data_IF_509372405214
#
_entry.id   IF_509372405214
#
_cell.length_a   1.000
_cell.length_b   1.000
_cell.length_c   1.000
_cell.angle_alpha   90.00
_cell.angle_beta   90.00
_cell.angle_gamma   90.00
#
_symmetry.space_group_name_H-M   'P 1'
#
loop_
_entity.id
_entity.type
_entity.pdbx_description
1 polymer ?
#
# COMPACT_ATOMS: atom_id res chain seq x y z
N UNK A 1 -6.49 -14.98 4.71
CA UNK A 1 -6.16 -13.87 3.61
C UNK A 1 -6.70 -12.81 3.18
N UNK A 2 -8.58 -13.40 3.66
CA UNK A 2 -9.78 -12.53 3.52
C UNK A 2 -9.62 -11.60 4.73
N UNK A 3 -9.41 -11.88 5.82
CA UNK A 3 -9.55 -10.71 6.73
C UNK A 3 -8.40 -9.73 6.84
N UNK A 4 -7.30 -10.13 5.84
CA UNK A 4 -6.20 -8.66 5.69
C UNK A 4 -6.97 -7.70 4.25
N UNK A 5 -7.47 -8.76 3.51
CA UNK A 5 -7.43 -7.87 2.52
C UNK A 5 -9.25 -6.82 3.00
N UNK A 6 -9.94 -7.06 3.55
CA UNK A 6 -10.75 -6.24 4.18
C UNK A 6 -10.27 -5.43 5.63
N UNK A 7 -9.16 -5.72 6.39
CA UNK A 7 -8.20 -5.03 7.24
C UNK A 7 -7.52 -3.67 5.70
N UNK A 8 -7.28 -4.10 4.88
CA UNK A 8 -6.25 -3.06 3.47
C UNK A 8 -7.61 -2.35 3.26
N UNK A 9 -8.84 -2.77 2.71
CA UNK A 9 -9.65 -2.14 2.31
C UNK A 9 -10.11 -0.80 2.95
N UNK A 10 -10.38 -1.28 4.26
CA UNK A 10 -10.92 -0.47 4.99
C UNK A 10 -9.75 0.82 5.64
N UNK A 11 -8.39 0.93 5.33
CA UNK A 11 -7.56 1.83 5.32
C UNK A 11 -6.78 2.78 3.83
N UNK A 12 -6.88 1.63 3.00
CA UNK A 12 -6.53 2.82 1.50
C UNK A 12 -7.92 3.06 0.84
N UNK A 13 -8.82 2.48 0.85
CA UNK A 13 -10.42 3.12 0.11
C UNK A 13 -10.60 4.65 0.82
N UNK A 14 -10.39 4.39 2.38
CA UNK A 14 -10.47 5.75 3.47
C UNK A 14 -9.66 6.98 2.62
N UNK A 15 -8.35 6.47 2.04
CA UNK A 15 -7.34 7.73 1.89
C UNK A 15 -7.99 7.95 0.31
N UNK A 16 -8.25 7.33 -0.42
CA UNK A 16 -8.76 7.60 -2.07
C UNK A 16 -9.83 7.95 -1.92
N UNK A 17 -11.35 7.39 -1.49
CA UNK A 17 -11.98 8.57 -1.07
C UNK A 17 -12.05 9.70 -0.77
N UNK A 18 -11.10 10.03 0.68
CA UNK A 18 -10.97 11.30 0.77
C UNK A 18 -11.20 12.60 -0.56
N UNK A 19 -10.23 12.00 -1.72
CA UNK A 19 -10.03 13.28 -2.73
C UNK A 19 -11.12 13.21 -3.42
N UNK A 20 -12.25 12.81 -3.42
CA UNK A 20 -13.53 12.28 -4.15
C UNK A 20 -14.67 13.25 -3.33
N UNK A 21 -14.63 12.68 -1.55
CA UNK A 21 -14.98 14.13 -0.98
C UNK A 21 -14.38 15.58 -1.14
N UNK A 22 -13.27 15.68 -1.36
CA UNK A 22 -12.81 17.01 -1.40
C UNK A 22 -13.76 17.75 -2.94
N UNK A 23 -13.80 16.62 -3.68
CA UNK A 23 -14.44 17.30 -5.16
C UNK A 23 -16.34 17.34 -5.40
N UNK A 24 -17.02 17.20 -4.12
CA UNK A 24 -18.11 17.27 -3.89
C UNK A 24 -19.07 15.93 -3.81
N UNK A 25 -18.44 14.55 -4.05
CA UNK A 25 -18.52 13.49 -3.75
C UNK A 25 -19.27 12.79 -3.10
N UNK A 26 -20.83 12.60 -2.41
CA UNK A 26 -20.96 11.65 -1.52
C UNK A 26 -20.22 10.97 -1.11
N UNK A 27 -19.91 10.48 0.42
CA UNK A 27 -19.48 9.70 0.95
C UNK A 27 -19.16 8.19 0.54
N UNK A 28 -20.37 7.65 0.18
CA UNK A 28 -21.50 6.53 -0.39
C UNK A 28 -20.92 6.09 -1.41
N UNK A 29 -20.76 7.15 -2.24
CA UNK A 29 -20.25 7.13 -4.12
C UNK A 29 -19.05 7.14 -4.17
N UNK A 30 -18.52 7.71 -3.48
CA UNK A 30 -16.95 7.68 -3.14
C UNK A 30 -16.05 7.00 -2.87
N UNK A 31 -16.56 5.90 -1.63
CA UNK A 31 -15.91 4.49 -1.24
C UNK A 31 -16.07 3.48 -2.35
N UNK A 32 -17.26 3.61 -3.21
CA UNK A 32 -17.97 2.25 -4.02
C UNK A 32 -16.98 2.93 -5.06
N UNK A 33 -16.68 3.89 -5.64
CA UNK A 33 -15.71 3.86 -6.84
C UNK A 33 -14.02 3.77 -6.38
N UNK A 34 -14.01 4.46 -5.51
CA UNK A 34 -12.54 3.71 -4.46
C UNK A 34 -12.24 2.01 -4.38
N UNK A 35 -13.05 1.61 -4.00
CA UNK A 35 -13.25 0.47 -3.65
C UNK A 35 -13.06 -0.53 -5.40
N UNK A 36 -13.86 -0.35 -6.21
CA UNK A 36 -14.04 -0.89 -7.59
C UNK A 36 -13.04 -0.50 -8.37
N UNK A 37 -12.29 0.51 -8.24
CA UNK A 37 -10.63 1.03 -8.69
C UNK A 37 -10.01 0.21 -8.20
N UNK A 38 -9.94 -0.20 -7.02
CA UNK A 38 -8.59 -0.86 -6.23
C UNK A 38 -9.30 -2.64 -6.42
N UNK A 39 -9.93 -2.88 -6.58
CA UNK A 39 -10.49 -4.15 -6.99
C UNK A 39 -9.96 -4.58 -8.42
N UNK A 40 -9.97 -3.72 -9.22
CA UNK A 40 -9.56 -3.60 -11.03
C UNK A 40 -8.38 -3.56 -10.82
N UNK A 41 -7.48 -2.51 -10.21
CA UNK A 41 -6.36 -2.88 -10.44
C UNK A 41 -5.65 -4.52 -9.50
N UNK A 42 -6.12 -4.73 -8.53
CA UNK A 42 -6.29 -6.01 -7.87
C UNK A 42 -6.06 -7.29 -8.91
N UNK A 43 -6.90 -7.02 -9.30
CA UNK A 43 -7.35 -8.08 -10.84
C UNK A 43 -6.08 -8.00 -11.73
N UNK A 44 -5.68 -6.99 -12.41
CA UNK A 44 -5.15 -6.66 -13.17
C UNK A 44 -3.47 -6.39 -13.33
N UNK A 45 -3.20 -6.36 -11.86
CA UNK A 45 -1.58 -6.38 -11.61
C UNK A 45 -1.37 -6.99 -10.09
N UNK A 46 -2.34 -7.53 -9.72
CA UNK A 46 -1.57 -7.59 -8.00
C UNK A 46 -0.95 -9.40 -8.01
N UNK A 47 -1.34 -10.27 -8.88
CA UNK A 47 -0.59 -11.26 -9.21
C UNK A 47 0.97 -11.45 -9.75
N UNK A 48 1.39 -9.89 -10.04
CA UNK A 48 2.76 -9.38 -10.35
C UNK A 48 3.32 -9.21 -9.20
N UNK A 49 2.72 -8.29 -8.46
CA UNK A 49 3.43 -7.72 -7.14
C UNK A 49 3.35 -8.56 -5.80
N UNK A 50 2.09 -9.47 -5.68
CA UNK A 50 2.31 -10.89 -4.95
C UNK A 50 3.55 -11.83 -5.20
N UNK A 51 3.79 -12.01 -6.47
CA UNK A 51 5.30 -12.58 -6.55
C UNK A 51 6.14 -12.08 -6.40
N UNK A 52 6.64 -10.62 -6.25
CA UNK A 52 7.95 -10.06 -6.70
C UNK A 52 8.26 -10.15 -5.00
N UNK A 53 7.24 -9.80 -4.27
CA UNK A 53 7.41 -9.52 -2.68
C UNK A 53 7.55 -11.18 -1.72
N UNK A 54 6.79 -11.77 -2.43
CA UNK A 54 7.41 -12.96 -2.41
C UNK A 54 8.51 -13.74 -2.24
N UNK A 55 9.40 -13.63 -3.50
CA UNK A 55 10.28 -14.04 -4.00
C UNK A 55 11.70 -13.09 -3.19
N UNK A 56 11.46 -12.05 -3.59
CA UNK A 56 12.41 -10.89 -3.32
C UNK A 56 13.06 -10.60 -1.59
N UNK A 57 11.70 -10.99 -1.08
CA UNK A 57 12.08 -10.83 0.84
C UNK A 57 12.77 -12.32 1.33
N UNK A 58 12.44 -13.67 0.53
CA UNK A 58 13.36 -14.27 0.94
C UNK A 58 12.71 -15.42 2.22
N UNK A 59 11.39 -14.78 3.10
CA UNK A 59 10.41 -15.29 3.24
C UNK A 59 9.68 -16.61 2.46
N UNK A 60 10.45 -18.07 3.44
CA UNK A 60 9.89 -19.31 2.97
C UNK A 60 9.44 -19.85 4.39
N UNK A 61 7.91 -20.24 4.28
CA UNK A 61 7.18 -21.35 5.05
C UNK A 61 6.20 -20.54 5.84
N UNK A 62 4.95 -21.21 5.49
CA UNK A 62 3.54 -20.58 5.72
C UNK A 62 3.77 -20.28 6.98
N UNK A 63 4.60 -20.24 8.33
CA UNK A 63 3.93 -20.32 9.72
C UNK A 63 4.60 -18.60 9.78
N UNK A 64 5.81 -18.05 8.77
CA UNK A 64 6.59 -16.59 9.03
C UNK A 64 5.60 -16.08 8.01
N UNK A 65 4.65 -16.54 6.62
CA UNK A 65 3.88 -15.26 6.25
C UNK A 65 2.98 -15.82 6.40
N UNK A 66 2.15 -16.36 7.36
CA UNK A 66 0.80 -16.35 8.21
C UNK A 66 1.21 -14.92 9.97
N UNK A 67 2.47 -15.10 10.14
CA UNK A 67 2.71 -14.59 11.64
C UNK A 67 3.15 -13.07 10.77
N UNK A 68 3.62 -12.82 9.94
CA UNK A 68 3.74 -11.40 8.78
C UNK A 68 2.57 -10.53 8.20
N UNK A 69 1.52 -11.28 8.09
CA UNK A 69 0.14 -10.71 7.79
C UNK A 69 -0.56 -10.57 9.25
N UNK A 70 -0.43 -11.31 9.98
CA UNK A 70 -1.46 -11.46 10.72
C UNK A 70 -0.81 -9.86 12.23
N UNK A 71 0.80 -9.47 12.23
CA UNK A 71 1.13 -8.23 12.57
C UNK A 71 0.70 -7.06 11.67
N UNK A 72 1.14 -7.73 10.61
CA UNK A 72 0.31 -5.89 9.69
C UNK A 72 -0.98 -5.98 10.10
N UNK A 73 -1.84 -6.87 9.85
CA UNK A 73 -3.40 -6.62 10.25
C UNK A 73 -3.81 -5.94 11.72
N UNK A 74 -3.09 -6.57 12.31
CA UNK A 74 -3.35 -6.39 14.25
C UNK A 74 -2.84 -4.81 14.34
N UNK A 75 -1.83 -4.33 13.51
CA UNK A 75 -1.54 -2.94 13.39
C UNK A 75 -1.62 -1.81 12.67
N UNK A 76 -2.71 -2.52 11.41
CA UNK A 76 -3.66 -1.66 10.46
C UNK A 76 -4.96 -1.52 11.34
N UNK A 77 -5.88 -2.40 11.70
CA UNK A 77 -6.62 -2.30 12.96
C UNK A 77 -6.50 -1.38 14.28
N UNK A 78 -5.72 -1.32 14.60
CA UNK A 78 -5.18 -0.18 16.16
C UNK A 78 -5.08 0.78 14.87
N UNK A 79 -4.52 1.11 14.51
CA UNK A 79 -4.61 2.50 13.93
C UNK A 79 -5.87 2.85 13.16
N UNK A 80 -6.43 2.41 12.18
CA UNK A 80 -7.87 2.32 12.05
C UNK A 80 -8.67 2.77 13.30
N UNK A 81 -8.81 2.60 14.19
CA UNK A 81 -9.49 2.87 15.35
C UNK A 81 -9.46 3.47 16.07
N UNK A 82 -8.05 4.35 15.50
CA UNK A 82 -7.65 6.16 16.04
C UNK A 82 -7.90 6.85 14.92
N UNK A 83 -8.39 6.44 13.67
CA UNK A 83 -8.40 7.32 12.79
C UNK A 83 -7.01 7.07 11.42
N UNK A 84 -6.54 6.61 12.32
CA UNK A 84 -5.21 6.90 11.23
C UNK A 84 -5.11 6.18 10.32
N UNK A 85 -4.47 6.16 9.05
CA UNK A 85 -4.00 5.87 8.36
C UNK A 85 -2.79 5.28 8.21
N UNK A 86 -2.20 4.27 8.05
CA UNK A 86 -1.06 3.25 8.18
C UNK A 86 -0.15 2.99 6.78
N UNK A 87 0.68 2.94 6.58
CA UNK A 87 1.14 2.07 5.37
C UNK A 87 1.47 0.82 5.45
N UNK A 88 0.47 0.27 4.52
CA UNK A 88 0.91 -1.40 4.92
C UNK A 88 1.67 -2.23 4.18
N UNK A 89 2.82 -1.14 3.56
CA UNK A 89 3.46 -1.95 2.63
C UNK A 89 4.64 -1.79 3.74
N UNK A 90 4.98 -0.34 4.73
CA UNK A 90 6.08 -0.67 6.10
C UNK A 90 5.47 -1.30 6.93
N UNK A 91 4.50 -1.65 7.42
CA UNK A 91 3.87 -2.76 8.27
C UNK A 91 4.32 -3.74 7.85
N UNK A 92 3.93 -4.35 6.66
CA UNK A 92 4.24 -5.73 6.26
C UNK A 92 6.01 -6.07 6.57
N UNK A 93 6.64 -4.68 5.54
CA UNK A 93 7.91 -4.87 5.75
C UNK A 93 8.81 -5.18 7.08
N UNK A 94 8.21 -4.38 8.22
CA UNK A 94 8.82 -4.46 9.16
C UNK A 94 8.29 -5.72 10.32
N UNK A 95 7.23 -6.10 9.95
CA UNK A 95 7.09 -7.33 10.23
C UNK A 95 7.35 -8.89 9.52
N UNK A 96 8.09 -8.38 8.38
CA UNK A 96 9.04 -9.60 7.88
C UNK A 96 10.33 -9.24 7.91
N UNK A 97 10.47 -8.06 8.40
CA UNK A 97 12.19 -7.96 8.79
C UNK A 97 12.50 -8.38 10.46
N UNK A 98 11.16 -8.08 11.59
CA UNK A 98 11.55 -9.26 12.45
C UNK A 98 10.85 -10.69 12.90
N UNK A 99 11.36 -11.06 11.56
CA UNK A 99 11.00 -12.44 11.30
C UNK A 99 12.37 -13.09 10.32
N UNK A 100 13.38 -12.05 10.30
CA UNK A 100 14.52 -12.34 9.28
C UNK A 100 14.63 -12.67 8.13
N UNK A 101 13.58 -11.43 6.86
CA UNK A 101 14.12 -11.47 5.99
C UNK A 101 15.28 -10.52 5.70
N UNK A 102 15.56 -10.78 4.23
CA UNK A 102 16.83 -10.51 3.69
C UNK A 102 17.71 -9.42 4.62
N UNK A 103 18.33 -8.38 4.54
CA UNK A 103 18.37 -7.18 4.57
C UNK A 103 19.26 -6.35 3.65
N UNK A 104 19.43 -7.23 2.63
CA UNK A 104 19.58 -6.46 1.58
C UNK A 104 18.66 -6.21 0.90
N UNK A 105 17.28 -6.60 0.55
CA UNK A 105 16.21 -6.57 0.20
C UNK A 105 15.14 -5.59 1.13
N UNK A 106 15.53 -5.59 2.17
CA UNK A 106 14.94 -4.65 2.90
C UNK A 106 15.59 -3.42 2.96
N UNK A 107 16.71 -2.62 2.38
CA UNK A 107 17.60 -1.89 2.31
C UNK A 107 17.25 -1.01 0.82
N UNK A 108 17.17 -2.53 -0.43
CA UNK A 108 16.39 -1.69 -1.59
C UNK A 108 15.32 -1.63 -1.41
N UNK A 109 14.55 -2.02 -0.74
CA UNK A 109 12.71 -1.58 -0.28
C UNK A 109 12.98 0.29 0.12
N UNK A 110 14.03 0.39 1.42
CA UNK A 110 13.73 1.43 1.90
C UNK A 110 14.25 2.24 0.90
N UNK A 111 15.65 2.35 0.43
CA UNK A 111 16.49 3.61 -0.94
C UNK A 111 14.81 3.77 -2.00
N UNK A 112 14.42 2.67 -2.54
CA UNK A 112 12.93 2.98 -2.88
C UNK A 112 12.06 3.96 -2.65
N UNK A 113 12.05 3.88 -1.56
CA UNK A 113 10.77 4.61 -0.59
C UNK A 113 11.32 6.41 -0.57
N UNK A 114 13.03 6.29 -0.09
CA UNK A 114 13.31 7.35 0.03
C UNK A 114 13.44 8.18 -1.80
N UNK A 115 13.41 7.49 -2.81
CA UNK A 115 14.01 7.67 -3.89
C UNK A 115 12.29 7.97 -4.62
N UNK A 116 11.35 7.37 -4.29
CA UNK A 116 10.03 7.81 -5.25
C UNK A 116 9.10 8.80 -5.03
N UNK A 117 9.76 9.77 -3.77
CA UNK A 117 8.92 11.14 -3.91
C UNK A 117 9.49 11.99 -4.21
N UNK A 118 11.14 11.83 -4.54
CA UNK A 118 12.39 12.73 -5.61
C UNK A 118 11.69 12.28 -6.73
N UNK A 119 11.69 11.17 -7.35
CA UNK A 119 11.28 11.29 -8.80
C UNK A 119 9.79 11.54 -9.21
N UNK A 120 8.95 11.59 -7.71
CA UNK A 120 7.48 11.90 -8.16
C UNK A 120 6.90 13.27 -8.34
N UNK A 121 8.20 13.99 -7.29
CA UNK A 121 8.19 15.62 -7.78
C UNK A 121 8.64 15.95 -8.77
N UNK A 122 9.77 15.56 -9.04
CA UNK A 122 10.65 15.51 -10.47
C UNK A 122 9.20 15.49 -11.52
N UNK A 123 9.05 14.39 -11.87
CA UNK A 123 7.73 13.80 -12.75
C UNK A 123 6.47 14.60 -13.06
N UNK A 124 6.14 15.43 -11.58
CA UNK A 124 4.89 16.32 -11.10
C UNK A 124 5.18 17.70 -11.93
N UNK A 125 6.96 18.10 -11.52
CA UNK A 125 7.00 19.37 -12.00
C UNK A 125 7.71 19.53 -13.67
N UNK A 126 7.84 18.60 -14.18
CA UNK A 126 7.72 18.11 -15.46
C UNK A 126 6.36 18.57 -16.17
N UNK A 127 5.56 17.76 -15.65
CA UNK A 127 4.41 17.61 -16.22
C UNK A 127 3.66 18.91 -16.28
N UNK A 128 3.65 19.34 -15.12
CA UNK A 128 3.66 21.00 -14.88
C UNK A 128 3.96 22.10 -16.03
N UNK A 129 5.46 21.71 -15.98
CA UNK A 129 6.04 22.52 -17.04
C UNK A 129 5.53 22.51 -18.30
N UNK A 130 5.07 20.79 -18.91
CA UNK A 130 4.97 21.02 -20.30
C UNK A 130 3.65 21.58 -20.09
N UNK A 131 2.66 21.24 -19.11
CA UNK A 131 1.25 21.83 -19.24
C UNK A 131 0.52 23.35 -19.23
N UNK A 132 1.96 24.26 -18.50
CA UNK A 132 1.84 25.49 -18.46
C UNK A 132 2.60 26.76 -19.71
N UNK A 133 3.21 25.63 -20.32
CA UNK A 133 4.16 26.39 -21.56
C UNK A 133 2.81 26.88 -23.00
N UNK A 134 1.58 26.42 -22.76
CA UNK A 134 0.62 27.27 -23.43
C UNK A 134 0.15 28.15 -22.38
#
# INVERSE_FOLDING_TARGET
MVFSALALGTNDTGMAASFLGEKGVSRHYAAIMAGISASLGLVVWGSRLARFVGDELGIQGERRFLAAQSTKIAILLILNSFGLNASMNQTLVGALAGLGARGRAIRNILIGWALSPVLGLALSMLVYMLLNIY
#
